data_IF_880685670774
#
_entry.id   IF_880685670774
#
_cell.length_a   1.000
_cell.length_b   1.000
_cell.length_c   1.000
_cell.angle_alpha   90.00
_cell.angle_beta   90.00
_cell.angle_gamma   90.00
#
_symmetry.space_group_name_H-M   'P 1'
#
loop_
_entity.id
_entity.type
_entity.pdbx_description
1 polymer ?
#
# COMPACT_ATOMS: atom_id res chain seq x y z
N UNK A 1 4.75 -33.61 35.00
CA UNK A 1 4.50 -32.33 34.78
C UNK A 1 4.60 -31.92 33.09
N UNK A 2 3.51 -31.74 32.74
CA UNK A 2 3.56 -31.45 31.42
C UNK A 2 4.13 -30.01 31.21
N UNK A 3 4.70 -29.49 30.65
CA UNK A 3 5.08 -28.85 29.85
C UNK A 3 5.05 -28.67 28.58
N UNK A 4 4.31 -28.26 28.11
CA UNK A 4 3.62 -28.29 26.52
C UNK A 4 4.33 -27.04 25.81
N UNK A 5 5.21 -26.96 25.10
CA UNK A 5 6.04 -26.14 24.15
C UNK A 5 5.33 -25.00 23.86
N UNK A 6 5.24 -24.00 24.21
CA UNK A 6 3.95 -22.79 23.84
C UNK A 6 4.76 -21.79 23.10
N UNK A 7 5.97 -22.61 22.42
CA UNK A 7 7.08 -21.51 21.64
C UNK A 7 6.81 -21.77 20.24
N UNK A 8 5.99 -22.90 19.77
CA UNK A 8 5.58 -23.04 18.70
C UNK A 8 4.69 -22.32 18.15
N UNK A 9 3.64 -21.53 18.38
CA UNK A 9 2.81 -21.22 18.27
C UNK A 9 2.74 -19.74 17.98
N UNK A 10 3.72 -18.74 18.52
CA UNK A 10 3.83 -17.54 18.43
C UNK A 10 4.63 -17.33 16.84
N UNK A 11 5.11 -18.53 16.45
CA UNK A 11 6.33 -18.27 15.08
C UNK A 11 5.46 -17.97 14.13
N UNK A 12 4.22 -18.42 13.76
CA UNK A 12 2.80 -18.89 12.68
C UNK A 12 1.87 -17.18 12.96
N UNK A 13 1.91 -16.30 13.71
CA UNK A 13 1.23 -15.52 14.16
C UNK A 13 1.90 -14.26 13.44
N UNK A 14 3.50 -14.36 13.79
CA UNK A 14 4.48 -13.21 13.85
C UNK A 14 4.62 -13.52 11.94
N UNK A 15 5.44 -14.73 11.21
CA UNK A 15 4.99 -14.54 10.11
C UNK A 15 3.96 -13.96 8.93
N UNK A 16 2.71 -14.56 9.76
CA UNK A 16 1.67 -13.53 9.26
C UNK A 16 1.24 -12.16 9.16
N UNK A 17 2.05 -11.42 9.69
CA UNK A 17 2.03 -10.01 9.76
C UNK A 17 3.23 -9.31 8.93
N UNK A 18 4.47 -10.33 9.01
CA UNK A 18 5.53 -9.83 8.03
C UNK A 18 5.21 -10.09 6.53
N UNK A 19 4.51 -10.75 6.18
CA UNK A 19 4.36 -11.15 5.02
C UNK A 19 2.83 -9.83 4.73
N UNK A 20 2.12 -9.95 5.10
CA UNK A 20 1.11 -8.90 5.00
C UNK A 20 1.99 -7.10 5.03
N UNK A 21 2.45 -7.04 5.47
CA UNK A 21 3.62 -5.74 5.06
C UNK A 21 4.53 -5.81 4.31
N UNK A 22 4.96 -6.86 4.01
CA UNK A 22 6.21 -6.96 2.41
C UNK A 22 5.08 -7.11 1.25
N UNK A 23 3.89 -7.71 1.07
CA UNK A 23 2.93 -8.16 -0.24
C UNK A 23 2.17 -5.98 0.08
N UNK A 24 1.84 -5.70 0.39
CA UNK A 24 1.04 -4.58 0.97
C UNK A 24 2.47 -3.03 0.49
N UNK A 25 3.39 -3.09 1.03
CA UNK A 25 4.35 -2.48 0.53
C UNK A 25 4.80 -2.42 -0.90
N UNK A 26 4.71 -4.05 -1.46
CA UNK A 26 5.34 -3.99 -2.99
C UNK A 26 4.01 -3.60 -3.94
N UNK A 27 2.96 -3.76 -3.41
CA UNK A 27 1.61 -3.13 -4.25
C UNK A 27 1.57 -2.05 -3.97
N UNK A 28 1.89 -1.50 -3.13
CA UNK A 28 1.76 0.01 -2.89
C UNK A 28 2.91 1.02 -3.61
N UNK A 29 4.33 0.10 -3.77
CA UNK A 29 5.09 1.04 -4.47
C UNK A 29 5.01 1.11 -6.02
N UNK A 30 4.04 -0.43 -6.49
CA UNK A 30 4.51 -0.78 -8.03
C UNK A 30 3.22 0.30 -8.61
N UNK A 31 2.05 0.93 -7.59
CA UNK A 31 0.78 1.40 -7.99
C UNK A 31 1.23 2.99 -7.46
N UNK A 32 2.15 3.41 -6.80
CA UNK A 32 2.68 4.84 -6.88
C UNK A 32 3.42 4.82 -8.06
N UNK A 33 4.39 4.06 -8.25
CA UNK A 33 5.41 4.00 -9.55
C UNK A 33 4.16 4.41 -10.61
N UNK A 34 3.14 3.85 -10.94
CA UNK A 34 2.64 3.88 -12.27
C UNK A 34 1.69 5.47 -12.42
N UNK A 35 1.43 5.89 -10.79
CA UNK A 35 0.74 6.73 -10.91
C UNK A 35 1.62 8.27 -11.08
N UNK A 36 2.70 7.78 -10.23
CA UNK A 36 4.19 9.25 -11.15
C UNK A 36 4.39 8.72 -12.53
N UNK A 37 4.35 7.63 -13.31
CA UNK A 37 4.54 7.78 -14.61
C UNK A 37 3.46 8.53 -15.13
N UNK A 38 2.20 8.55 -15.33
CA UNK A 38 0.99 9.03 -15.68
C UNK A 38 1.55 11.12 -15.33
N UNK A 39 2.15 11.01 -14.21
CA UNK A 39 2.46 12.67 -14.32
C UNK A 39 4.12 12.94 -14.57
N UNK A 40 4.77 12.59 -15.39
CA UNK A 40 5.87 13.03 -15.86
C UNK A 40 6.01 14.30 -15.36
N UNK A 41 5.46 15.35 -15.52
CA UNK A 41 5.86 17.03 -15.04
C UNK A 41 5.84 16.97 -14.06
N UNK A 42 5.69 16.25 -12.90
CA UNK A 42 5.13 16.18 -11.13
C UNK A 42 3.61 16.27 -11.03
N UNK A 43 3.36 16.16 -9.90
CA UNK A 43 2.03 16.42 -9.24
C UNK A 43 1.37 17.64 -9.14
N UNK A 44 2.53 18.67 -9.27
CA UNK A 44 2.25 19.92 -8.82
C UNK A 44 0.71 20.56 -10.28
N UNK A 45 -0.46 20.92 -9.46
CA UNK A 45 -1.26 21.21 -10.07
C UNK A 45 -2.55 20.21 -10.70
N UNK A 46 -2.06 19.21 -10.20
CA UNK A 46 -3.36 17.83 -10.26
C UNK A 46 -4.15 17.80 -9.49
N UNK A 47 -5.40 17.79 -9.71
CA UNK A 47 -6.08 18.13 -8.87
C UNK A 47 -5.94 16.58 -7.95
N UNK A 48 -6.27 16.65 -6.39
CA UNK A 48 -6.62 15.37 -5.76
C UNK A 48 -7.78 14.57 -6.15
N UNK A 49 -8.77 14.81 -6.55
CA UNK A 49 -9.84 14.08 -7.36
C UNK A 49 -9.39 12.67 -8.78
N UNK A 50 -8.21 13.89 -9.86
CA UNK A 50 -7.84 12.94 -10.49
C UNK A 50 -6.55 12.19 -9.69
N UNK A 51 -5.69 12.32 -8.91
CA UNK A 51 -4.46 11.60 -8.40
C UNK A 51 -5.46 10.11 -7.47
N UNK A 52 -6.27 10.43 -7.06
CA UNK A 52 -7.40 9.61 -6.62
C UNK A 52 -7.75 8.59 -7.41
N UNK A 53 -8.16 9.23 -8.49
CA UNK A 53 -9.26 8.43 -9.72
C UNK A 53 -8.02 7.48 -10.46
N UNK A 54 -6.27 8.54 -10.05
CA UNK A 54 -5.65 7.53 -11.01
C UNK A 54 -5.01 6.38 -10.13
N UNK A 55 -4.84 6.67 -8.60
CA UNK A 55 -4.69 5.40 -7.70
C UNK A 55 -5.62 4.39 -7.66
N UNK A 56 -7.23 4.95 -7.60
CA UNK A 56 -8.02 3.73 -7.54
C UNK A 56 -7.86 2.79 -8.87
N UNK A 57 -7.46 3.53 -9.79
CA UNK A 57 -7.26 2.46 -11.32
C UNK A 57 -5.95 1.78 -11.74
N UNK A 58 -4.71 1.95 -11.00
CA UNK A 58 -3.80 1.40 -11.28
C UNK A 58 -4.11 0.75 -9.88
N UNK A 59 -4.34 0.52 -8.98
CA UNK A 59 -4.35 -0.38 -7.60
C UNK A 59 -5.40 -1.36 -8.43
N UNK A 60 -6.55 -1.20 -8.83
CA UNK A 60 -7.59 -2.80 -9.42
C UNK A 60 -6.91 -3.34 -10.44
N UNK A 61 -5.87 -2.93 -10.93
CA UNK A 61 -5.02 -3.40 -11.79
C UNK A 61 -4.11 -4.60 -11.33
N UNK A 62 -3.47 -4.14 -10.29
CA UNK A 62 -2.92 -5.09 -9.23
C UNK A 62 -3.50 -6.05 -8.22
N UNK A 63 -4.63 -5.41 -7.36
CA UNK A 63 -5.50 -5.67 -6.81
C UNK A 63 -6.06 -7.33 -7.40
N UNK A 64 -6.88 -7.09 -8.56
CA UNK A 64 -7.25 -8.11 -9.32
C UNK A 64 -6.40 -9.60 -9.69
N UNK A 65 -5.04 -9.13 -9.55
CA UNK A 65 -4.04 -10.14 -9.57
C UNK A 65 -3.59 -10.84 -8.02
N UNK A 66 -3.67 -10.50 -7.42
CA UNK A 66 -3.25 -10.74 -5.92
C UNK A 66 -4.42 -11.52 -5.26
N UNK A 67 -4.56 -13.14 -5.27
CA UNK A 67 -5.36 -13.68 -3.93
C UNK A 67 -5.26 -13.26 -2.88
N UNK A 68 -4.06 -12.68 -2.39
CA UNK A 68 -3.93 -12.81 -1.23
C UNK A 68 -4.70 -11.19 -0.62
N UNK A 69 -5.03 -10.72 -1.40
CA UNK A 69 -5.54 -9.52 -0.50
C UNK A 69 -7.13 -9.71 0.03
N UNK A 70 -7.66 -9.55 1.48
CA UNK A 70 -8.96 -10.00 2.26
C UNK A 70 -9.34 -8.17 1.95
N UNK A 71 -8.76 -7.30 1.33
CA UNK A 71 -9.50 -6.12 1.68
C UNK A 71 -9.33 -5.67 -0.05
N UNK A 72 -10.38 -4.82 -0.86
CA UNK A 72 -10.52 -4.00 -1.73
C UNK A 72 -9.44 -3.54 -1.86
N UNK A 73 -9.11 -2.35 -2.83
CA UNK A 73 -8.28 -1.48 -3.65
C UNK A 73 -9.01 -0.17 -3.02
N UNK A 74 -10.49 -0.31 -2.96
CA UNK A 74 -11.22 0.87 -2.39
C UNK A 74 -11.01 0.87 -0.99
N UNK A 75 -11.09 -0.20 -0.50
CA UNK A 75 -11.00 -0.32 1.02
C UNK A 75 -9.69 0.47 1.32
N UNK A 76 -8.44 -0.20 0.85
CA UNK A 76 -7.25 1.02 1.22
C UNK A 76 -6.87 2.23 1.29
N UNK A 77 -7.56 2.51 -0.38
CA UNK A 77 -7.44 3.88 -0.56
C UNK A 77 -8.48 4.72 0.32
N UNK A 78 -9.59 4.17 0.82
CA UNK A 78 -11.02 4.63 1.73
C UNK A 78 -10.54 5.55 2.56
N UNK A 79 -9.35 4.37 3.47
CA UNK A 79 -9.06 5.05 4.71
C UNK A 79 -8.14 6.54 4.45
N UNK A 80 -7.38 6.08 3.59
CA UNK A 80 -6.17 6.79 3.75
C UNK A 80 -5.71 7.74 2.88
N UNK A 81 -6.59 7.89 1.44
CA UNK A 81 -5.88 7.98 0.07
C UNK A 81 -5.88 9.81 -0.15
N UNK A 82 -6.40 10.89 1.49
CA UNK A 82 -5.58 12.13 1.40
C UNK A 82 -4.32 12.24 1.97
N UNK A 83 -4.02 11.45 2.83
CA UNK A 83 -2.68 11.32 3.13
C UNK A 83 -2.01 10.51 2.42
N UNK A 84 -2.38 9.90 1.53
CA UNK A 84 -1.46 8.84 0.11
C UNK A 84 -0.85 10.04 -0.68
N UNK A 85 -2.10 10.88 -0.94
CA UNK A 85 -1.70 12.17 -1.92
C UNK A 85 -0.89 12.56 -1.23
N UNK A 86 -1.15 13.15 -0.15
CA UNK A 86 0.30 14.38 0.59
C UNK A 86 1.17 13.33 0.45
N UNK A 87 1.65 11.91 0.80
CA UNK A 87 2.83 11.57 0.62
C UNK A 87 3.42 11.26 -0.70
N UNK A 88 2.61 11.14 -1.79
CA UNK A 88 3.19 11.19 -2.71
C UNK A 88 3.78 12.71 -3.33
N UNK A 89 2.52 13.57 -3.22
CA UNK A 89 3.15 15.23 -3.22
C UNK A 89 4.62 15.37 -2.35
N UNK A 90 4.51 14.99 -1.45
CA UNK A 90 6.17 15.37 -0.80
C UNK A 90 7.11 14.36 -1.74
N UNK A 91 6.96 13.20 -1.22
CA UNK A 91 8.04 12.23 -1.84
C UNK A 91 8.14 11.80 -3.37
N UNK A 92 9.59 12.57 -4.14
CA UNK A 92 9.33 12.28 -5.46
C UNK A 92 9.57 10.80 -5.61
N UNK A 93 9.52 9.68 -5.03
CA UNK A 93 9.95 8.49 -5.17
C UNK A 93 8.53 7.41 -4.72
N UNK A 94 8.05 6.45 -4.93
CA UNK A 94 7.11 5.58 -4.29
C UNK A 94 7.59 5.12 -3.13
N UNK A 95 8.69 4.23 -3.25
CA UNK A 95 9.00 3.65 -1.58
C UNK A 95 9.05 4.85 -0.66
N UNK A 96 9.21 5.92 -1.03
CA UNK A 96 9.79 6.74 0.95
C UNK A 96 7.66 7.79 0.93
N UNK A 97 7.14 7.44 -0.47
CA UNK A 97 5.84 7.74 -0.60
C UNK A 97 5.04 6.68 0.34
N UNK A 98 4.78 5.75 0.10
CA UNK A 98 4.68 4.52 0.63
C UNK A 98 4.91 4.05 2.15
N UNK A 99 5.67 4.34 2.61
CA UNK A 99 6.32 4.24 3.99
C UNK A 99 6.32 5.73 4.70
N UNK A 100 6.02 6.85 4.04
CA UNK A 100 5.24 7.65 4.49
C UNK A 100 3.83 7.88 4.90
N UNK A 101 3.18 7.12 3.72
CA UNK A 101 1.88 7.04 3.75
C UNK A 101 1.49 5.82 4.90
N UNK A 102 -0.10 6.21 5.60
CA UNK A 102 -0.17 5.58 6.75
C UNK A 102 -0.21 3.67 6.87
N UNK A 103 -0.10 3.22 7.51
CA UNK A 103 0.46 1.80 8.02
C UNK A 103 -0.58 0.41 7.34
N UNK A 104 -1.51 1.31 6.74
CA UNK A 104 -1.84 -0.03 6.20
C UNK A 104 -0.91 -0.02 4.51
N UNK A 105 -0.18 1.24 3.94
CA UNK A 105 0.29 1.15 2.78
C UNK A 105 1.61 0.49 2.75
N UNK A 106 2.53 0.56 4.08
CA UNK A 106 3.49 0.06 4.72
C UNK A 106 3.46 0.62 5.97
#
# INVERSE_FOLDING_TARGET
MHFISTVCLLSAVVIAAFAQTDGSCHLCELVVNDVLALHPNGLNGVPDAVLMADLINECEKYWSQDPTQDKGCHDWLAQDGASFIAAMRTNSNAFAACHAAPANAC
#
